data_IF_964128850636
#
_entry.id   IF_964128850636
#
_cell.length_a   1.000
_cell.length_b   1.000
_cell.length_c   1.000
_cell.angle_alpha   90.00
_cell.angle_beta   90.00
_cell.angle_gamma   90.00
#
_symmetry.space_group_name_H-M   'P 1'
#
loop_
_entity.id
_entity.type
_entity.pdbx_description
1 polymer ?
2 non-polymer ?
3 water ?
#
# COMPACT_ATOMS: atom_id res chain seq x y z
N UNK A 4 -14.93 -3.90 -12.42
CA UNK A 4 -14.47 -3.69 -11.04
C UNK A 4 -13.75 -4.87 -10.44
N UNK A 5 -14.32 -5.48 -9.39
CA UNK A 5 -13.73 -6.63 -8.69
C UNK A 5 -13.53 -7.92 -9.51
N UNK A 6 -14.30 -8.10 -10.61
CA UNK A 6 -14.15 -9.27 -11.50
C UNK A 6 -12.76 -9.27 -12.23
N UNK A 7 -12.05 -8.12 -12.23
CA UNK A 7 -10.74 -8.03 -12.88
C UNK A 7 -9.63 -8.58 -11.98
N UNK A 8 -9.96 -8.97 -10.73
CA UNK A 8 -8.97 -9.38 -9.73
C UNK A 8 -9.13 -10.83 -9.22
N UNK A 9 -10.05 -11.61 -9.81
CA UNK A 9 -10.34 -13.00 -9.36
C UNK A 9 -9.19 -13.99 -9.41
N UNK A 10 -8.23 -13.73 -10.28
CA UNK A 10 -7.07 -14.60 -10.40
C UNK A 10 -5.78 -13.85 -10.13
N UNK A 11 -4.67 -14.44 -10.56
CA UNK A 11 -3.34 -13.82 -10.40
C UNK A 11 -3.15 -12.71 -11.48
N UNK A 12 -2.90 -11.46 -11.04
CA UNK A 12 -2.70 -10.31 -11.91
C UNK A 12 -1.21 -9.92 -11.95
N UNK A 13 -0.60 -9.82 -13.16
CA UNK A 13 0.78 -9.33 -13.25
C UNK A 13 0.82 -7.85 -12.89
N UNK A 14 1.89 -7.42 -12.22
CA UNK A 14 2.03 -6.02 -11.78
C UNK A 14 3.28 -5.39 -12.34
N UNK A 15 3.21 -4.08 -12.67
CA UNK A 15 4.36 -3.30 -13.11
C UNK A 15 4.33 -2.03 -12.29
N UNK A 16 5.47 -1.67 -11.71
CA UNK A 16 5.61 -0.45 -10.92
C UNK A 16 6.74 0.39 -11.55
N UNK A 17 6.49 1.69 -11.76
CA UNK A 17 7.51 2.59 -12.29
C UNK A 17 7.56 3.83 -11.41
N UNK A 18 8.75 4.18 -10.91
CA UNK A 18 8.91 5.39 -10.07
C UNK A 18 10.05 6.25 -10.54
N UNK A 19 9.84 7.57 -10.54
CA UNK A 19 10.88 8.55 -10.74
C UNK A 19 10.87 9.41 -9.46
N UNK A 20 12.04 9.53 -8.81
CA UNK A 20 12.13 10.30 -7.59
C UNK A 20 13.24 11.32 -7.56
N UNK A 21 13.07 12.28 -6.68
CA UNK A 21 14.05 13.32 -6.42
C UNK A 21 13.91 13.63 -4.94
N UNK A 22 14.97 13.31 -4.15
CA UNK A 22 14.98 13.53 -2.71
C UNK A 22 16.18 14.40 -2.38
N UNK A 23 15.94 15.69 -2.01
CA UNK A 23 17.01 16.64 -1.73
C UNK A 23 17.99 16.78 -2.94
N UNK A 24 17.46 16.71 -4.16
CA UNK A 24 18.30 16.81 -5.35
C UNK A 24 18.90 15.49 -5.82
N UNK A 25 18.75 14.41 -5.01
CA UNK A 25 19.25 13.08 -5.40
C UNK A 25 18.17 12.41 -6.26
N UNK A 26 18.40 12.38 -7.57
CA UNK A 26 17.47 11.81 -8.55
C UNK A 26 17.71 10.33 -8.78
N UNK A 27 16.63 9.56 -8.94
CA UNK A 27 16.70 8.12 -9.10
C UNK A 27 15.45 7.63 -9.75
N UNK A 28 15.52 6.42 -10.28
CA UNK A 28 14.38 5.75 -10.87
C UNK A 28 14.33 4.31 -10.38
N UNK A 29 13.12 3.73 -10.33
CA UNK A 29 12.90 2.34 -9.91
C UNK A 29 11.87 1.70 -10.82
N UNK A 30 12.13 0.44 -11.21
CA UNK A 30 11.25 -0.44 -11.96
C UNK A 30 10.89 -1.61 -11.01
N UNK A 31 9.62 -1.99 -10.97
CA UNK A 31 9.20 -3.11 -10.14
C UNK A 31 8.29 -4.05 -10.92
N UNK A 32 8.36 -5.35 -10.61
CA UNK A 32 7.49 -6.33 -11.22
C UNK A 32 7.02 -7.32 -10.21
N UNK A 33 5.84 -7.87 -10.44
CA UNK A 33 5.32 -8.92 -9.60
C UNK A 33 3.96 -9.40 -9.98
N UNK A 34 3.29 -10.00 -8.98
CA UNK A 34 1.98 -10.59 -9.13
C UNK A 34 1.14 -10.24 -7.92
N UNK A 35 -0.15 -10.06 -8.14
CA UNK A 35 -1.08 -9.77 -7.07
C UNK A 35 -2.21 -10.77 -7.07
N UNK A 36 -2.52 -11.33 -5.91
CA UNK A 36 -3.61 -12.29 -5.79
C UNK A 36 -4.59 -11.72 -4.76
N UNK A 37 -5.58 -10.92 -5.23
CA UNK A 37 -6.56 -10.23 -4.37
C UNK A 37 -7.46 -11.17 -3.55
N UNK A 38 -7.63 -12.43 -3.99
CA UNK A 38 -8.39 -13.46 -3.26
C UNK A 38 -7.69 -13.76 -1.93
N UNK A 39 -6.36 -13.66 -1.88
CA UNK A 39 -5.58 -13.92 -0.65
C UNK A 39 -5.01 -12.62 -0.06
N UNK A 40 -5.23 -11.49 -0.74
CA UNK A 40 -4.66 -10.20 -0.33
C UNK A 40 -3.14 -10.19 -0.45
N UNK A 41 -2.59 -11.04 -1.33
CA UNK A 41 -1.16 -11.32 -1.47
C UNK A 41 -0.49 -10.56 -2.65
N UNK A 42 0.72 -10.04 -2.41
CA UNK A 42 1.55 -9.31 -3.36
C UNK A 42 2.95 -9.90 -3.29
N UNK A 43 3.53 -10.29 -4.43
CA UNK A 43 4.91 -10.75 -4.52
C UNK A 43 5.58 -9.81 -5.53
N UNK A 44 6.56 -9.03 -5.08
CA UNK A 44 7.18 -8.01 -5.92
C UNK A 44 8.67 -7.96 -5.78
N UNK A 45 9.36 -7.50 -6.84
CA UNK A 45 10.80 -7.28 -6.85
C UNK A 45 11.03 -5.92 -7.56
N UNK A 46 11.73 -5.00 -6.86
CA UNK A 46 12.04 -3.65 -7.31
C UNK A 46 13.50 -3.49 -7.61
N UNK A 47 13.84 -2.78 -8.68
CA UNK A 47 15.23 -2.52 -9.11
C UNK A 47 15.45 -1.02 -9.25
N UNK A 48 16.54 -0.51 -8.66
CA UNK A 48 16.88 0.88 -8.89
C UNK A 48 17.64 0.84 -10.21
N UNK A 49 17.06 1.49 -11.23
CA UNK A 49 17.62 1.44 -12.57
C UNK A 49 18.66 2.51 -12.84
N UNK A 50 18.85 3.47 -11.90
CA UNK A 50 19.80 4.57 -12.11
C UNK A 50 21.13 4.38 -11.40
N UNK A 51 21.22 3.33 -10.59
CA UNK A 51 22.40 3.01 -9.81
C UNK A 51 22.00 2.64 -8.39
N UNK A 52 22.60 3.30 -7.38
CA UNK A 52 22.27 3.01 -5.98
C UNK A 52 21.11 3.92 -5.51
N UNK A 53 20.20 3.38 -4.72
CA UNK A 53 19.07 4.16 -4.23
C UNK A 53 19.59 5.18 -3.18
N UNK A 54 19.26 6.49 -3.25
CA UNK A 54 19.82 7.43 -2.26
C UNK A 54 19.08 7.48 -0.93
N UNK A 55 18.00 6.67 -0.82
CA UNK A 55 17.15 6.55 0.38
C UNK A 55 17.00 5.06 0.78
N UNK A 56 16.69 4.71 2.04
CA UNK A 56 16.53 3.29 2.37
C UNK A 56 15.32 2.71 1.65
N UNK A 57 15.46 1.46 1.16
CA UNK A 57 14.36 0.75 0.52
C UNK A 57 13.08 0.75 1.34
N UNK A 58 13.12 0.52 2.70
CA UNK A 58 11.86 0.51 3.46
C UNK A 58 11.09 1.82 3.38
N UNK A 59 11.77 2.98 3.21
CA UNK A 59 11.05 4.28 3.12
C UNK A 59 10.11 4.39 1.90
N UNK A 60 10.29 3.49 0.89
CA UNK A 60 9.52 3.51 -0.36
C UNK A 60 8.44 2.44 -0.47
N UNK A 61 8.33 1.53 0.54
CA UNK A 61 7.39 0.42 0.52
C UNK A 61 5.96 0.86 0.30
N UNK A 62 5.48 1.88 1.06
CA UNK A 62 4.07 2.33 0.92
C UNK A 62 3.83 3.05 -0.39
N UNK A 63 4.89 3.61 -0.98
CA UNK A 63 4.76 4.32 -2.25
C UNK A 63 4.62 3.28 -3.38
N UNK A 64 5.51 2.26 -3.36
CA UNK A 64 5.49 1.16 -4.33
C UNK A 64 4.19 0.34 -4.23
N UNK A 66 -0.45 -0.69 -3.75
CA UNK A 66 -1.22 -1.53 -4.67
C UNK A 66 -2.44 -2.04 -3.89
N UNK A 67 -3.16 -1.11 -3.25
CA UNK A 67 -4.28 -1.39 -2.35
C UNK A 67 -5.50 -2.01 -3.02
N UNK A 68 -5.50 -2.01 -4.36
CA UNK A 68 -6.52 -2.69 -5.15
C UNK A 68 -6.37 -4.21 -5.01
N UNK A 69 -5.21 -4.71 -4.47
CA UNK A 69 -4.99 -6.15 -4.22
C UNK A 69 -5.33 -6.62 -2.80
N UNK A 70 -5.91 -5.73 -1.97
CA UNK A 70 -6.35 -6.08 -0.59
C UNK A 70 -7.45 -7.11 -0.66
N UNK A 71 -7.50 -7.99 0.36
CA UNK A 71 -8.57 -8.97 0.44
C UNK A 71 -9.68 -8.33 1.22
N UNK A 72 -10.81 -8.16 0.57
CA UNK A 72 -11.99 -7.60 1.20
C UNK A 72 -12.89 -8.76 1.55
N UNK A 73 -13.25 -8.93 2.85
CA UNK A 73 -14.21 -9.99 3.20
C UNK A 73 -15.50 -9.83 2.38
N UNK A 74 -16.18 -10.95 2.07
CA UNK A 74 -17.44 -10.89 1.33
C UNK A 74 -18.42 -9.83 1.88
N UNK A 75 -18.62 -9.77 3.20
CA UNK A 75 -19.54 -8.82 3.84
C UNK A 75 -19.11 -7.36 3.75
N UNK A 76 -17.86 -7.09 3.31
CA UNK A 76 -17.30 -5.74 3.15
C UNK A 76 -17.08 -5.33 1.67
N UNK A 77 -17.41 -6.20 0.69
CA UNK A 77 -17.19 -5.95 -0.75
C UNK A 77 -17.70 -4.60 -1.27
N UNK A 78 -18.81 -4.09 -0.70
CA UNK A 78 -19.42 -2.81 -1.10
C UNK A 78 -18.60 -1.61 -0.64
N UNK A 79 -17.50 -1.86 0.08
CA UNK A 79 -16.66 -0.79 0.59
C UNK A 79 -15.28 -0.78 -0.09
N UNK A 80 -15.09 -1.58 -1.17
CA UNK A 80 -13.82 -1.69 -1.87
C UNK A 80 -13.74 -0.67 -3.00
N UNK A 81 -13.35 0.57 -2.64
CA UNK A 81 -13.20 1.65 -3.62
C UNK A 81 -12.17 1.27 -4.69
N UNK A 82 -11.00 0.78 -4.26
CA UNK A 82 -9.85 0.50 -5.11
C UNK A 82 -10.18 -0.30 -6.36
N UNK A 83 -10.87 -1.43 -6.19
CA UNK A 83 -11.22 -2.25 -7.37
C UNK A 83 -12.34 -1.61 -8.16
N UNK A 84 -13.26 -0.89 -7.49
CA UNK A 84 -14.43 -0.30 -8.16
C UNK A 84 -14.05 0.76 -9.21
N UNK A 85 -12.86 1.36 -9.07
CA UNK A 85 -12.33 2.37 -9.99
C UNK A 85 -11.70 1.72 -11.22
N UNK A 86 -11.47 0.38 -11.20
CA UNK A 86 -10.84 -0.35 -12.31
C UNK A 86 -11.81 -0.66 -13.45
N UNK A 87 -11.34 -0.73 -14.74
CA UNK A 87 -9.94 -0.63 -15.19
C UNK A 87 -9.36 0.77 -15.32
N UNK A 88 -10.21 1.82 -15.41
CA UNK A 88 -9.74 3.23 -15.62
C UNK A 88 -8.75 3.63 -14.55
N UNK A 89 -8.98 3.18 -13.32
CA UNK A 89 -8.07 3.32 -12.19
C UNK A 89 -8.27 4.52 -11.30
N UNK A 90 -7.23 4.81 -10.51
CA UNK A 90 -7.29 5.93 -9.59
C UNK A 90 -5.95 6.64 -9.46
N UNK A 91 -6.00 7.89 -9.02
CA UNK A 91 -4.82 8.68 -8.70
C UNK A 91 -4.61 8.52 -7.19
N UNK A 92 -3.40 8.19 -6.77
CA UNK A 92 -3.13 8.06 -5.35
C UNK A 92 -2.07 9.06 -4.98
N UNK A 93 -2.44 10.01 -4.11
CA UNK A 93 -1.54 11.08 -3.69
C UNK A 93 -1.25 11.00 -2.23
N UNK A 94 0.00 11.30 -1.84
CA UNK A 94 0.40 11.30 -0.44
C UNK A 94 1.36 12.43 -0.11
N UNK A 95 1.35 12.81 1.16
CA UNK A 95 2.38 13.53 1.87
C UNK A 95 2.80 12.62 3.01
N UNK A 96 4.09 12.35 3.11
CA UNK A 96 4.61 11.48 4.15
C UNK A 96 5.58 12.30 4.96
N UNK A 97 5.26 12.54 6.24
CA UNK A 97 6.13 13.32 7.11
C UNK A 97 7.06 12.42 7.91
N UNK A 98 8.36 12.52 7.67
CA UNK A 98 9.30 11.76 8.51
C UNK A 98 9.57 12.64 9.70
N UNK A 99 9.18 12.17 10.91
CA UNK A 99 9.33 12.91 12.17
C UNK A 99 10.76 13.35 12.33
N UNK A 100 10.97 14.64 12.67
CA UNK A 100 12.28 15.29 12.86
C UNK A 100 13.15 15.20 11.62
N UNK A 101 12.48 15.11 10.45
CA UNK A 101 13.17 14.98 9.17
C UNK A 101 12.36 15.53 8.00
N UNK A 102 12.68 15.12 6.77
CA UNK A 102 12.03 15.64 5.57
C UNK A 102 10.68 15.07 5.26
N UNK A 103 10.11 15.43 4.11
CA UNK A 103 8.83 14.86 3.69
C UNK A 103 8.91 14.37 2.27
N UNK A 104 8.07 13.36 1.92
CA UNK A 104 7.92 12.89 0.55
C UNK A 104 6.53 13.31 0.13
N UNK A 105 6.38 13.74 -1.12
CA UNK A 105 5.09 14.00 -1.72
C UNK A 105 5.04 13.07 -2.92
N UNK A 106 3.96 12.33 -3.06
CA UNK A 106 3.89 11.38 -4.15
C UNK A 106 2.60 11.53 -4.91
N UNK A 107 2.65 11.19 -6.21
CA UNK A 107 1.46 11.13 -7.09
C UNK A 107 1.63 9.89 -7.96
N UNK A 108 0.69 8.98 -7.88
CA UNK A 108 0.71 7.74 -8.64
C UNK A 108 -0.59 7.57 -9.38
N UNK A 109 -0.53 6.94 -10.56
CA UNK A 109 -1.72 6.57 -11.32
C UNK A 109 -1.68 5.07 -11.31
N UNK A 110 -2.71 4.44 -10.70
CA UNK A 110 -2.82 2.99 -10.66
C UNK A 110 -3.95 2.59 -11.61
N UNK A 111 -3.66 1.78 -12.64
CA UNK A 111 -4.67 1.42 -13.63
C UNK A 111 -4.26 0.18 -14.43
N UNK A 112 -5.20 -0.36 -15.19
CA UNK A 112 -4.84 -1.50 -16.05
C UNK A 112 -4.31 -1.00 -17.38
N UNK A 113 -3.32 -1.72 -17.94
CA UNK A 113 -2.77 -1.55 -19.28
C UNK A 113 -2.85 -2.98 -19.79
N UNK A 114 -3.99 -3.32 -20.40
CA UNK A 114 -4.31 -4.67 -20.80
C UNK A 114 -4.53 -5.52 -19.56
N UNK A 115 -3.87 -6.68 -19.50
CA UNK A 115 -3.95 -7.60 -18.36
C UNK A 115 -3.05 -7.16 -17.19
N UNK A 116 -2.17 -6.18 -17.41
CA UNK A 116 -1.19 -5.70 -16.42
C UNK A 116 -1.71 -4.55 -15.57
N UNK A 117 -1.62 -4.71 -14.23
CA UNK A 117 -2.00 -3.64 -13.31
C UNK A 117 -0.73 -2.81 -13.14
N UNK A 118 -0.79 -1.51 -13.51
CA UNK A 118 0.38 -0.63 -13.51
C UNK A 118 0.31 0.42 -12.42
N UNK A 119 1.41 0.65 -11.69
CA UNK A 119 1.50 1.72 -10.68
C UNK A 119 2.65 2.64 -11.11
N UNK A 120 2.31 3.80 -11.69
CA UNK A 120 3.23 4.81 -12.24
C UNK A 120 3.28 5.98 -11.25
N UNK A 121 4.47 6.20 -10.65
CA UNK A 121 4.62 7.18 -9.56
C UNK A 121 5.64 8.26 -9.82
N UNK A 122 5.40 9.45 -9.27
CA UNK A 122 6.42 10.50 -9.22
C UNK A 122 6.60 10.85 -7.73
N UNK A 123 7.86 10.89 -7.23
CA UNK A 123 8.13 11.15 -5.84
C UNK A 123 9.04 12.38 -5.66
N UNK A 124 8.63 13.29 -4.76
CA UNK A 124 9.43 14.50 -4.48
C UNK A 124 9.66 14.56 -2.99
N UNK A 125 10.94 14.56 -2.60
CA UNK A 125 11.32 14.62 -1.20
C UNK A 125 12.20 15.82 -0.92
N UNK A 126 11.83 16.61 0.09
CA UNK A 126 12.55 17.83 0.48
C UNK A 126 12.72 17.89 1.99
N UNK A 127 13.64 18.75 2.44
CA UNK A 127 13.93 19.11 3.82
C UNK A 127 14.52 17.97 4.62
N UNK A 128 15.14 16.99 3.95
CA UNK A 128 15.78 15.89 4.65
C UNK A 128 17.11 16.33 5.21
N UNK A 129 17.54 15.71 6.32
CA UNK A 129 18.83 15.99 6.96
C UNK A 129 19.86 15.11 6.28
N UNK A 130 20.98 15.68 5.79
CA UNK A 130 21.97 14.87 5.07
C UNK A 130 22.57 13.76 5.94
N UNK A 131 22.53 13.95 7.27
CA UNK A 131 23.02 13.01 8.28
C UNK A 131 21.88 12.34 9.09
N UNK A 132 20.62 12.53 8.67
CA UNK A 132 19.49 11.91 9.36
C UNK A 132 19.36 10.43 9.07
N UNK A 133 18.26 9.80 9.54
CA UNK A 133 18.01 8.35 9.33
C UNK A 133 17.75 7.90 7.90
N UNK A 134 17.29 8.85 7.08
CA UNK A 134 16.97 8.57 5.67
C UNK A 134 18.19 8.76 4.80
N UNK A 135 18.68 10.00 4.69
CA UNK A 135 19.85 10.27 3.86
C UNK A 135 21.13 9.63 4.41
N UNK A 136 21.13 9.35 5.71
CA UNK A 136 22.23 8.69 6.41
C UNK A 136 22.15 7.17 6.42
N UNK A 137 21.09 6.60 5.81
CA UNK A 137 20.87 5.14 5.71
C UNK A 137 21.00 4.41 7.06
N UNK A 138 20.24 4.86 8.05
CA UNK A 138 20.24 4.32 9.40
C UNK A 138 19.03 3.44 9.72
N UNK A 139 18.23 3.08 8.70
CA UNK A 139 17.04 2.28 8.91
C UNK A 139 17.29 0.81 8.65
N UNK A 140 16.77 -0.06 9.54
CA UNK A 140 16.92 -1.50 9.41
C UNK A 140 16.20 -1.96 8.14
N UNK A 141 16.64 -3.09 7.56
CA UNK A 141 16.01 -3.63 6.35
C UNK A 141 14.92 -4.60 6.75
N UNK A 142 13.83 -4.04 7.27
CA UNK A 142 12.67 -4.80 7.74
C UNK A 142 11.42 -3.91 7.72
N UNK A 143 10.28 -4.47 8.11
CA UNK A 143 9.02 -3.75 8.07
C UNK A 143 8.01 -4.28 9.08
N UNK A 144 7.34 -3.35 9.76
CA UNK A 144 6.34 -3.63 10.78
C UNK A 144 4.97 -3.78 10.12
N UNK A 145 4.00 -4.33 10.88
CA UNK A 145 2.64 -4.54 10.44
C UNK A 145 1.84 -3.31 10.88
N UNK A 146 0.93 -2.80 10.02
CA UNK A 146 0.20 -1.57 10.34
C UNK A 146 -1.27 -1.66 9.93
N UNK A 147 -2.07 -0.69 10.41
CA UNK A 147 -3.49 -0.50 10.04
C UNK A 147 -3.58 0.80 9.28
N UNK A 148 -4.31 0.77 8.18
CA UNK A 148 -4.47 1.86 7.21
C UNK A 148 -5.92 2.26 7.29
N UNK A 149 -6.21 3.46 7.81
CA UNK A 149 -7.56 3.96 8.09
C UNK A 149 -8.16 4.66 6.90
N UNK A 150 -9.29 4.13 6.43
CA UNK A 150 -9.98 4.63 5.24
C UNK A 150 -11.31 5.24 5.58
N UNK A 151 -11.60 6.36 4.92
CA UNK A 151 -12.87 7.04 5.02
C UNK A 151 -13.23 7.59 3.66
N UNK A 152 -14.53 7.71 3.40
CA UNK A 152 -15.02 8.27 2.15
C UNK A 152 -14.75 9.78 2.14
N UNK A 153 -14.53 10.31 0.94
CA UNK A 153 -14.41 11.74 0.67
C UNK A 153 -15.35 11.94 -0.54
N UNK A 154 -16.62 12.18 -0.26
CA UNK A 154 -17.69 12.33 -1.25
C UNK A 154 -17.56 13.56 -2.15
N UNK A 155 -16.85 14.61 -1.67
CA UNK A 155 -16.61 15.86 -2.40
C UNK A 155 -15.70 15.58 -3.62
N UNK A 156 -14.81 14.58 -3.50
CA UNK A 156 -13.87 14.21 -4.56
C UNK A 156 -14.17 12.83 -5.14
N UNK A 157 -15.36 12.26 -4.78
CA UNK A 157 -15.85 10.96 -5.26
C UNK A 157 -14.75 9.91 -5.01
N UNK A 158 -14.03 10.12 -3.92
CA UNK A 158 -12.90 9.29 -3.54
C UNK A 158 -12.81 8.95 -2.06
N UNK A 159 -11.58 8.70 -1.62
CA UNK A 159 -11.29 8.32 -0.23
C UNK A 159 -10.13 9.14 0.31
N UNK A 160 -10.11 9.30 1.64
CA UNK A 160 -9.05 9.98 2.39
C UNK A 160 -8.51 8.85 3.25
N UNK A 161 -7.18 8.75 3.36
CA UNK A 161 -6.52 7.64 4.06
C UNK A 161 -5.44 8.19 4.96
N UNK A 162 -5.31 7.64 6.17
CA UNK A 162 -4.30 8.09 7.13
C UNK A 162 -3.79 6.93 7.96
N UNK A 163 -2.49 6.97 8.28
CA UNK A 163 -1.83 5.96 9.06
C UNK A 163 -0.42 6.40 9.39
N UNK A 164 0.19 5.72 10.36
CA UNK A 164 1.55 6.00 10.82
C UNK A 164 2.42 4.79 10.57
N UNK A 165 3.52 4.99 9.88
CA UNK A 165 4.46 3.92 9.64
C UNK A 165 5.58 4.07 10.65
N UNK A 166 6.00 2.97 11.27
CA UNK A 166 7.08 2.92 12.23
C UNK A 166 8.24 2.18 11.58
N UNK A 167 9.31 2.92 11.21
CA UNK A 167 10.50 2.33 10.61
C UNK A 167 11.53 2.11 11.72
N UNK A 168 12.01 0.87 11.88
CA UNK A 168 13.02 0.56 12.91
C UNK A 168 14.34 1.18 12.51
N UNK A 169 14.96 1.89 13.46
CA UNK A 169 16.30 2.50 13.30
C UNK A 169 17.30 1.48 13.84
N UNK A 170 18.47 1.39 13.22
CA UNK A 170 19.57 0.47 13.58
C UNK A 170 19.99 0.51 15.02
N UNK A 171 19.77 1.65 15.72
CA UNK A 171 20.15 1.77 17.13
C UNK A 171 19.06 1.26 18.10
N UNK A 172 17.97 0.73 17.56
CA UNK A 172 16.86 0.22 18.36
C UNK A 172 15.71 1.20 18.52
N UNK A 173 15.90 2.46 18.08
CA UNK A 173 14.86 3.49 18.15
C UNK A 173 13.88 3.35 16.97
N UNK A 174 12.96 4.31 16.83
CA UNK A 174 11.94 4.28 15.76
C UNK A 174 11.84 5.62 15.00
N UNK A 175 11.81 5.51 13.65
CA UNK A 175 11.62 6.61 12.73
C UNK A 175 10.16 6.58 12.28
N UNK A 176 9.37 7.54 12.77
CA UNK A 176 7.96 7.62 12.43
C UNK A 176 7.79 8.28 11.09
N UNK A 177 6.84 7.78 10.27
CA UNK A 177 6.52 8.37 8.97
C UNK A 177 4.99 8.43 8.89
N UNK A 178 4.43 9.63 9.13
CA UNK A 178 3.00 9.92 9.15
C UNK A 178 2.55 10.10 7.73
N UNK A 179 1.62 9.25 7.27
CA UNK A 179 1.06 9.22 5.94
C UNK A 179 -0.29 9.90 5.84
N UNK A 180 -0.43 10.86 4.92
CA UNK A 180 -1.70 11.50 4.59
C UNK A 180 -1.94 11.12 3.15
N UNK A 181 -3.14 10.62 2.84
CA UNK A 181 -3.37 10.08 1.51
C UNK A 181 -4.78 10.36 1.02
N UNK A 182 -4.91 10.56 -0.28
CA UNK A 182 -6.18 10.69 -0.98
C UNK A 182 -6.18 9.93 -2.31
N UNK A 183 -7.30 9.26 -2.62
CA UNK A 183 -7.40 8.52 -3.88
C UNK A 183 -8.64 9.03 -4.55
N UNK A 184 -8.52 9.34 -5.85
CA UNK A 184 -9.63 9.83 -6.66
C UNK A 184 -9.69 9.00 -7.96
N UNK A 185 -10.89 8.67 -8.46
CA UNK A 185 -10.98 7.88 -9.69
C UNK A 185 -10.49 8.61 -10.94
N UNK A 186 -9.93 7.87 -11.87
CA UNK A 186 -9.49 8.47 -13.16
C UNK A 186 -10.74 8.62 -14.05
N UNK A 187 -11.60 7.60 -14.07
CA UNK A 187 -12.84 7.58 -14.84
C UNK A 187 -13.98 8.41 -14.25
N UNK A 188 -15.10 8.49 -14.98
CA UNK A 188 -16.28 9.25 -14.56
C UNK A 188 -17.42 8.37 -14.08
N UNK A 189 -17.24 7.06 -14.14
CA UNK A 189 -18.27 6.12 -13.75
C UNK A 189 -18.45 6.00 -12.25
N UNK A 190 -19.46 5.25 -11.79
CA UNK A 190 -19.64 5.09 -10.35
C UNK A 190 -18.49 4.32 -9.71
N UNK A 191 -18.22 4.65 -8.46
CA UNK A 191 -17.20 4.00 -7.63
C UNK A 191 -17.86 3.68 -6.29
N UNK A 192 -17.27 2.76 -5.51
CA UNK A 192 -17.82 2.41 -4.20
C UNK A 192 -17.24 3.34 -3.16
N UNK A 193 -18.10 4.19 -2.57
CA UNK A 193 -17.66 5.09 -1.51
C UNK A 193 -17.87 4.33 -0.19
N UNK A 194 -16.78 4.01 0.51
CA UNK A 194 -16.90 3.13 1.69
C UNK A 194 -17.30 3.80 2.98
N UNK A 195 -17.76 2.98 3.95
CA UNK A 195 -17.95 3.40 5.33
C UNK A 195 -16.52 3.31 5.89
N UNK A 196 -16.24 4.01 7.00
CA UNK A 196 -14.94 3.93 7.70
C UNK A 196 -14.54 2.48 7.95
N UNK A 197 -13.31 2.13 7.62
CA UNK A 197 -12.78 0.80 7.85
C UNK A 197 -11.28 0.91 7.81
N UNK A 198 -10.57 -0.23 7.88
CA UNK A 198 -9.12 -0.22 7.80
C UNK A 198 -8.61 -1.45 7.05
N UNK A 199 -7.34 -1.38 6.66
CA UNK A 199 -6.65 -2.49 6.03
C UNK A 199 -5.53 -2.88 6.97
N UNK A 200 -5.39 -4.17 7.23
CA UNK A 200 -4.35 -4.70 8.10
C UNK A 200 -3.26 -5.14 7.16
N UNK A 201 -2.02 -4.68 7.38
CA UNK A 201 -0.97 -5.02 6.41
C UNK A 201 0.23 -5.63 7.08
N UNK A 202 0.85 -6.65 6.47
CA UNK A 202 2.07 -7.27 6.94
C UNK A 202 3.02 -7.35 5.75
N UNK A 203 4.31 -7.08 5.96
CA UNK A 203 5.28 -7.05 4.85
C UNK A 203 6.60 -7.67 5.27
N UNK A 204 7.22 -8.43 4.35
CA UNK A 204 8.55 -9.01 4.56
C UNK A 204 9.43 -8.51 3.45
N UNK A 205 10.69 -8.15 3.78
CA UNK A 205 11.66 -7.63 2.82
C UNK A 205 12.81 -8.59 2.78
N UNK A 206 13.34 -8.82 1.57
CA UNK A 206 14.46 -9.73 1.41
C UNK A 206 15.33 -9.29 0.24
N UNK A 207 16.39 -10.05 -0.04
CA UNK A 207 17.27 -9.80 -1.17
C UNK A 207 17.33 -11.08 -2.00
N UNK A 208 17.50 -10.93 -3.30
CA UNK A 208 17.68 -12.03 -4.24
C UNK A 208 19.19 -12.30 -4.26
N UNK A 209 19.66 -13.48 -3.78
CA UNK A 209 21.13 -13.72 -3.75
C UNK A 209 21.79 -13.69 -5.14
N UNK A 210 21.00 -13.85 -6.20
CA UNK A 210 21.53 -13.82 -7.57
C UNK A 210 21.49 -12.42 -8.17
N UNK A 211 20.79 -11.48 -7.52
CA UNK A 211 20.67 -10.11 -8.03
C UNK A 211 21.82 -9.27 -7.55
N UNK A 212 22.56 -8.61 -8.48
CA UNK A 212 23.69 -7.74 -8.11
C UNK A 212 23.36 -6.26 -8.15
N UNK A 213 22.21 -5.94 -8.76
CA UNK A 213 21.70 -4.57 -8.81
C UNK A 213 21.13 -4.20 -7.44
N UNK A 214 21.00 -2.88 -7.15
CA UNK A 214 20.39 -2.47 -5.89
C UNK A 214 18.90 -2.74 -6.04
N UNK A 215 18.31 -3.52 -5.10
CA UNK A 215 16.94 -4.01 -5.25
C UNK A 215 16.29 -4.35 -3.90
N UNK A 216 14.99 -4.71 -3.94
CA UNK A 216 14.20 -5.15 -2.79
C UNK A 216 13.18 -6.17 -3.25
N UNK A 217 13.14 -7.30 -2.57
CA UNK A 217 12.13 -8.34 -2.76
C UNK A 217 11.12 -8.12 -1.66
N UNK A 218 9.84 -8.03 -2.04
CA UNK A 218 8.81 -7.72 -1.08
C UNK A 218 7.65 -8.67 -1.21
N UNK A 219 7.20 -9.18 -0.04
CA UNK A 219 6.04 -10.05 0.11
C UNK A 219 5.10 -9.29 1.02
N UNK A 220 3.85 -9.09 0.60
CA UNK A 220 2.93 -8.30 1.42
C UNK A 220 1.53 -8.90 1.44
N UNK A 221 0.88 -8.94 2.61
CA UNK A 221 -0.50 -9.41 2.75
C UNK A 221 -1.34 -8.26 3.26
N UNK A 222 -2.49 -8.02 2.60
CA UNK A 222 -3.31 -6.87 2.96
C UNK A 222 -4.75 -7.36 3.05
N UNK A 223 -5.40 -7.13 4.22
CA UNK A 223 -6.78 -7.57 4.50
C UNK A 223 -7.64 -6.43 5.01
N UNK A 224 -8.84 -6.22 4.41
CA UNK A 224 -9.77 -5.21 4.94
C UNK A 224 -10.44 -5.75 6.23
N UNK A 225 -10.78 -4.87 7.18
CA UNK A 225 -11.42 -5.23 8.45
C UNK A 225 -12.07 -3.99 9.08
N UNK A 226 -12.79 -4.18 10.17
CA UNK A 226 -13.37 -3.06 10.92
C UNK A 226 -14.83 -2.78 10.72
N UNK A 227 -15.49 -3.57 9.88
CA UNK A 227 -16.94 -3.49 9.63
C UNK A 227 -17.54 -4.84 10.03
N UNK A 228 -18.51 -4.82 10.94
CA UNK A 228 -19.22 -6.01 11.42
C UNK A 228 -19.93 -6.79 10.33
N UNK A 229 -19.93 -8.12 10.44
CA UNK A 229 -20.68 -9.02 9.55
C UNK A 229 -22.13 -9.14 10.09
N UNK A 230 -22.34 -8.73 11.34
CA UNK A 230 -23.63 -8.72 12.02
C UNK A 230 -24.23 -10.09 12.26
N UNK A 231 -23.39 -11.15 12.24
CA UNK A 231 -23.83 -12.54 12.44
C UNK A 231 -23.64 -13.07 13.87
N UNK A 232 -23.19 -12.21 14.81
CA UNK A 232 -22.97 -12.58 16.20
C UNK A 232 -24.23 -13.18 16.83
N UNK A 233 -25.40 -12.57 16.57
CA UNK A 233 -26.67 -13.04 17.13
C UNK A 233 -27.07 -14.42 16.57
N UNK A 234 -26.81 -14.65 15.29
CA UNK A 234 -27.10 -15.90 14.62
C UNK A 234 -26.25 -17.01 15.19
N UNK A 235 -24.93 -16.80 15.33
CA UNK A 235 -24.05 -17.83 15.90
C UNK A 235 -24.39 -18.11 17.36
N UNK A 236 -24.79 -17.07 18.12
CA UNK A 236 -25.17 -17.27 19.53
C UNK A 236 -26.39 -18.17 19.64
N UNK A 237 -27.41 -17.92 18.77
CA UNK A 237 -28.63 -18.72 18.68
C UNK A 237 -28.31 -20.17 18.28
N UNK A 238 -27.36 -20.37 17.34
CA UNK A 238 -26.92 -21.71 16.90
C UNK A 238 -26.25 -22.47 18.06
N UNK A 239 -25.51 -21.75 18.94
CA UNK A 239 -24.85 -22.36 20.11
C UNK A 239 -25.88 -22.81 21.17
N UNK A 240 -26.98 -22.04 21.33
CA UNK A 240 -28.08 -22.35 22.25
C UNK A 240 -28.74 -23.66 21.80
N UNK A 241 -29.05 -23.78 20.49
CA UNK A 241 -29.69 -24.92 19.85
C UNK A 241 -28.89 -26.22 19.99
N UNK A 242 -27.53 -26.16 19.88
CA UNK A 242 -26.65 -27.33 20.01
C UNK A 242 -26.83 -28.01 21.37
N UNK A 243 -26.93 -27.20 22.46
CA UNK A 243 -27.11 -27.66 23.84
C UNK A 243 -28.41 -28.47 23.99
N UNK A 244 -29.46 -28.09 23.23
CA UNK A 244 -30.75 -28.78 23.21
C UNK A 244 -30.72 -30.04 22.31
N UNK A 245 -29.70 -30.15 21.43
CA UNK A 245 -29.50 -31.27 20.50
C UNK A 245 -28.62 -32.42 21.06
N UNK A 246 -27.76 -32.12 22.06
CA UNK A 246 -26.89 -33.13 22.68
C UNK A 246 -27.67 -34.00 23.68
X LIG B 1 6.11 16.22 -7.73
X LIG B 1 4.82 15.64 -7.16
X LIG B 1 3.79 15.80 -8.16
X LIG B 1 4.97 14.14 -6.93
X LIG B 1 4.38 16.20 -5.76
X LIG B 1 4.41 17.72 -5.38
X LIG B 1 5.69 18.24 -4.96
X LIG B 1 3.71 18.66 -6.33
#
# INVERSE_FOLDING_TARGET
MSKGEELFTGVVPILVELDGDVNGHKFSVSGEGEGDATYGKLTLKFICTTGKLPVPWPTLVTTFXLQCFARYPDHMKQHDFFKSAMPEGYVQERTIFFKDDGNYKTRAEVKFEGDTLVNRIELKGIDFKEDGNILGHKLEYNYNSHNVYIMADKQKNGIKVNFKIRHNIEDGSVQLADHYQQNTPIGDGPVLLPDNHYLSTQSALSKDPNEKRDHMVLLEFVTAAGITHGMDELYKAMAKETAAAKFDHHHHHH
MPD C1 C2 O2 CM C3 C4 O4 C5
#
